data_IF_208645247235
#
_entry.id   IF_208645247235
#
_cell.length_a   1.000
_cell.length_b   1.000
_cell.length_c   1.000
_cell.angle_alpha   90.00
_cell.angle_beta   90.00
_cell.angle_gamma   90.00
#
_symmetry.space_group_name_H-M   'P 1'
#
loop_
_entity.id
_entity.type
_entity.pdbx_description
1 polymer ?
#
# COMPACT_ATOMS: atom_id res chain seq x y z
N UNK A 1 -14.18 -8.47 6.31
CA UNK A 1 -14.79 -7.17 6.45
C UNK A 1 -12.90 -6.17 6.28
N UNK A 2 -13.22 -5.07 5.24
CA UNK A 2 -12.11 -4.42 5.46
C UNK A 2 -11.79 -3.30 5.58
N UNK A 3 -10.22 -4.00 6.79
CA UNK A 3 -9.54 -2.82 7.41
C UNK A 3 -9.05 -1.31 7.20
N UNK A 4 -8.85 -0.56 7.43
CA UNK A 4 -7.93 0.76 7.03
C UNK A 4 -7.13 1.05 8.04
N UNK A 5 -5.93 1.44 7.76
CA UNK A 5 -4.49 2.09 8.69
C UNK A 5 -4.26 3.04 7.98
N UNK A 6 -4.20 4.24 8.32
CA UNK A 6 -3.61 5.82 7.77
C UNK A 6 -2.20 5.36 7.70
N UNK A 7 -2.04 5.51 6.46
CA UNK A 7 -0.68 5.91 6.08
C UNK A 7 0.02 7.66 6.33
N UNK A 8 -0.73 8.53 6.16
CA UNK A 8 -0.39 9.86 6.87
C UNK A 8 -1.93 9.86 7.07
N UNK A 9 -1.68 11.53 7.04
CA UNK A 9 -2.86 12.37 7.64
C UNK A 9 -3.98 12.64 6.59
N UNK A 10 -3.50 12.21 5.29
CA UNK A 10 -4.23 12.03 3.85
C UNK A 10 -4.60 11.20 3.54
N UNK A 11 -4.22 9.85 3.32
CA UNK A 11 -4.29 9.04 3.08
C UNK A 11 -4.71 7.49 4.07
N UNK A 12 -5.27 6.91 3.46
CA UNK A 12 -5.63 4.89 4.45
C UNK A 12 -5.14 4.28 3.11
N UNK A 13 -4.75 3.16 3.56
CA UNK A 13 -4.19 1.49 3.34
C UNK A 13 -5.05 0.26 3.95
N UNK A 14 -5.71 -0.13 2.74
CA UNK A 14 -6.42 -1.36 3.58
C UNK A 14 -5.88 -2.44 3.06
N UNK A 15 -6.50 -3.67 4.56
CA UNK A 15 -6.00 -4.88 4.14
C UNK A 15 -6.18 -5.58 3.10
N UNK A 16 -6.64 -5.23 2.24
CA UNK A 16 -7.35 -5.45 1.20
C UNK A 16 -6.24 -5.12 -0.51
N UNK A 17 -5.42 -3.88 0.11
CA UNK A 17 -4.98 -3.46 -0.71
C UNK A 17 -5.57 -2.22 -1.72
N UNK A 18 -6.63 -1.91 -0.83
CA UNK A 18 -7.12 -0.61 -1.11
C UNK A 18 -6.43 0.76 -0.64
N UNK A 19 -6.29 1.60 -1.78
CA UNK A 19 -6.13 3.16 -1.28
C UNK A 19 -6.90 4.25 -1.19
N UNK A 20 -7.11 5.18 -0.61
CA UNK A 20 -7.87 6.11 0.12
C UNK A 20 -7.73 7.10 0.39
N UNK A 21 -7.95 8.86 -0.21
CA UNK A 21 -7.64 10.04 0.53
C UNK A 21 -9.07 10.07 1.71
N UNK A 22 -8.59 10.55 2.65
CA UNK A 22 -9.49 11.14 3.17
C UNK A 22 -9.24 12.40 3.38
N UNK A 23 -11.64 13.25 3.84
CA UNK A 23 -10.76 14.58 4.07
C UNK A 23 -10.60 15.07 2.10
N UNK A 24 -10.97 14.59 1.35
CA UNK A 24 -10.44 15.22 -0.24
C UNK A 24 -11.39 16.39 -0.55
N UNK A 25 -9.94 17.42 -0.58
CA UNK A 25 -10.38 18.95 -0.62
C UNK A 25 -10.86 20.01 0.06
N UNK A 26 -11.16 19.34 1.58
CA UNK A 26 -11.54 19.45 3.14
C UNK A 26 -13.01 19.32 3.58
N UNK A 27 -13.64 18.12 1.75
CA UNK A 27 -15.06 18.01 1.50
C UNK A 27 -15.35 17.02 3.14
N UNK A 28 -14.82 16.41 4.21
CA UNK A 28 -15.01 15.15 4.43
C UNK A 28 -14.90 14.13 3.52
N UNK A 29 -14.93 14.04 2.62
CA UNK A 29 -15.09 12.72 1.77
C UNK A 29 -13.80 12.03 1.64
N UNK A 30 -13.98 10.90 1.52
CA UNK A 30 -12.79 10.00 1.09
C UNK A 30 -12.95 9.63 -0.36
N UNK A 31 -11.75 9.20 -1.14
CA UNK A 31 -11.92 8.94 -2.25
C UNK A 31 -11.07 7.57 -2.80
N UNK A 32 -11.67 6.30 -3.54
CA UNK A 32 -10.68 5.58 -3.53
C UNK A 32 -9.31 6.28 -4.86
N UNK A 33 -8.25 5.93 -4.65
CA UNK A 33 -7.19 6.27 -5.26
C UNK A 33 -7.17 5.24 -5.79
N UNK A 34 -6.94 5.41 -7.48
CA UNK A 34 -7.00 4.60 -8.57
C UNK A 34 -5.31 4.20 -8.70
N UNK A 35 -4.73 2.89 -8.85
CA UNK A 35 -3.71 2.43 -8.66
C UNK A 35 -3.50 2.09 -10.62
N UNK A 36 -2.49 1.79 -10.54
CA UNK A 36 -1.53 1.67 -12.06
C UNK A 36 -0.27 0.41 -11.56
N UNK A 37 -0.32 -0.61 -13.13
CA UNK A 37 0.63 -1.10 -13.01
C UNK A 37 2.21 -1.02 -13.90
N UNK A 38 2.80 -1.19 -12.98
CA UNK A 38 4.37 -0.69 -13.37
C UNK A 38 5.09 -1.86 -14.61
N UNK A 39 6.33 -1.47 -14.52
CA UNK A 39 6.95 -2.28 -15.64
C UNK A 39 7.36 -3.93 -15.30
N UNK A 40 7.31 -4.23 -13.98
CA UNK A 40 7.33 -5.43 -13.45
C UNK A 40 6.04 -5.71 -12.82
N UNK A 41 5.39 -5.56 -13.16
CA UNK A 41 3.95 -6.22 -12.70
C UNK A 41 3.57 -5.81 -11.39
N UNK A 42 3.88 -4.67 -10.51
CA UNK A 42 3.67 -4.38 -9.23
C UNK A 42 2.47 -3.40 -9.39
N UNK A 43 2.25 -3.81 -8.33
CA UNK A 43 0.86 -1.99 -8.17
C UNK A 43 1.56 -0.88 -7.59
N UNK A 44 1.49 -0.06 -8.45
CA UNK A 44 1.84 1.61 -7.56
C UNK A 44 0.82 2.53 -7.75
N UNK A 45 0.66 3.25 -6.84
CA UNK A 45 -0.28 4.97 -6.41
C UNK A 45 0.70 6.06 -6.06
N UNK A 46 0.03 6.81 -6.96
CA UNK A 46 0.73 8.25 -7.19
C UNK A 46 -0.04 9.35 -5.91
N UNK A 47 0.48 9.54 -4.64
CA UNK A 47 -0.21 10.44 -3.61
C UNK A 47 0.65 11.38 -3.61
N UNK A 48 0.11 12.22 -2.81
CA UNK A 48 0.60 14.00 -2.60
C UNK A 48 1.21 14.02 -1.50
N UNK A 49 2.15 14.61 -1.23
CA UNK A 49 2.79 15.03 -0.15
C UNK A 49 3.29 16.27 0.15
N UNK A 50 2.83 17.21 0.47
CA UNK A 50 3.60 18.74 0.58
C UNK A 50 3.69 19.66 -0.79
N UNK A 51 2.36 18.91 -1.55
CA UNK A 51 2.54 19.67 -2.36
C UNK A 51 2.83 18.50 -3.85
N UNK A 52 4.09 17.72 -3.34
CA UNK A 52 4.74 17.32 -4.32
C UNK A 52 4.26 15.64 -4.82
N UNK A 53 3.59 15.40 -5.82
CA UNK A 53 3.73 14.00 -6.16
C UNK A 53 4.47 12.68 -5.71
N UNK A 54 4.39 11.61 -5.22
CA UNK A 54 5.60 10.67 -4.89
C UNK A 54 4.59 9.61 -5.13
N UNK A 55 5.49 8.30 -6.24
CA UNK A 55 4.97 6.89 -6.49
C UNK A 55 5.49 5.98 -5.13
N UNK A 56 4.39 5.14 -5.09
CA UNK A 56 4.63 4.34 -3.78
C UNK A 56 3.91 2.72 -4.59
N UNK A 57 4.58 1.57 -3.85
CA UNK A 57 4.32 0.61 -4.35
C UNK A 57 2.95 0.15 -2.99
N UNK A 58 2.20 -0.43 -3.71
CA UNK A 58 0.75 -1.10 -3.13
C UNK A 58 0.97 -1.88 -1.55
N UNK A 59 1.80 -2.93 -2.50
CA UNK A 59 2.37 -4.65 -1.96
C UNK A 59 3.16 -3.61 -0.26
N UNK A 60 4.31 -2.37 -0.73
CA UNK A 60 4.85 -2.62 0.62
C UNK A 60 3.85 -1.20 1.70
N UNK A 61 3.26 -0.29 1.10
CA UNK A 61 2.12 0.19 2.22
C UNK A 61 0.90 -0.68 2.78
N UNK A 62 0.68 -1.62 2.23
CA UNK A 62 -0.42 -2.60 2.84
C UNK A 62 0.97 -3.12 3.95
N UNK A 63 1.93 -3.75 3.43
CA UNK A 63 3.03 -5.05 4.56
C UNK A 63 3.11 -3.30 5.43
N UNK A 64 3.64 -2.38 5.23
CA UNK A 64 4.57 -1.39 6.43
C UNK A 64 2.85 -1.02 7.52
N UNK A 65 1.71 -1.11 7.00
CA UNK A 65 0.84 -0.83 7.61
C UNK A 65 0.16 -1.98 8.66
N UNK A 66 0.22 -3.54 8.30
CA UNK A 66 -0.77 -4.52 8.75
C UNK A 66 -0.01 -5.64 9.16
N UNK A 67 1.16 -6.27 8.44
CA UNK A 67 2.46 -6.78 8.93
C UNK A 67 3.64 -6.68 9.92
N UNK A 68 4.01 -7.01 10.84
CA UNK A 68 5.11 -6.71 11.85
C UNK A 68 6.50 -6.91 11.11
N UNK A 69 7.30 -6.06 11.32
CA UNK A 69 8.32 -6.61 10.95
C UNK A 69 10.02 -6.32 11.76
N UNK A 70 9.59 -7.59 13.13
CA UNK A 70 10.10 -7.28 13.89
C UNK A 70 12.33 -7.53 13.40
N UNK A 71 12.34 -7.87 12.62
CA UNK A 71 13.68 -8.15 12.07
C UNK A 71 13.86 -7.10 10.86
N UNK A 72 13.55 -5.96 10.59
CA UNK A 72 13.37 -5.00 9.58
C UNK A 72 13.79 -5.29 8.57
N UNK A 73 13.34 -6.26 8.10
CA UNK A 73 13.71 -6.97 6.69
C UNK A 73 13.37 -6.35 5.57
N UNK A 74 14.06 -5.87 4.24
CA UNK A 74 14.21 -4.84 3.56
C UNK A 74 12.79 -5.17 2.57
N UNK A 75 12.39 -6.16 2.28
CA UNK A 75 11.60 -6.60 1.15
C UNK A 75 10.36 -7.61 1.77
N UNK A 76 9.29 -7.04 0.40
CA UNK A 76 8.06 -7.95 0.68
C UNK A 76 7.75 -8.45 -0.25
N UNK A 77 7.13 -9.54 -0.16
CA UNK A 77 7.23 -10.98 -0.83
C UNK A 77 5.49 -11.36 -1.27
N UNK A 78 4.92 -11.78 -2.66
CA UNK A 78 3.46 -12.53 -2.65
C UNK A 78 3.33 -13.48 -2.68
N UNK A 79 3.01 -14.10 -1.63
CA UNK A 79 3.28 -15.66 -0.92
C UNK A 79 2.46 -16.10 -2.32
N UNK A 80 1.79 -16.12 -3.08
CA UNK A 80 1.20 -16.61 -4.12
C UNK A 80 1.59 -16.43 -5.29
N UNK A 81 2.69 -15.45 -5.53
CA UNK A 81 3.60 -15.49 -6.83
C UNK A 81 2.74 -14.27 -7.62
N UNK A 82 1.50 -13.90 -7.00
CA UNK A 82 0.54 -12.72 -7.65
C UNK A 82 0.76 -11.25 -7.13
N UNK A 83 1.38 -10.55 -8.03
CA UNK A 83 2.22 -9.12 -7.87
C UNK A 83 0.60 -8.02 -7.78
N UNK A 84 -0.37 -9.07 -8.53
CA UNK A 84 -1.49 -7.92 -7.89
C UNK A 84 -2.67 -8.25 -6.84
N UNK A 85 -1.91 -9.42 -6.38
CA UNK A 85 -2.72 -9.55 -5.42
C UNK A 85 -2.06 -9.41 -3.66
N UNK A 86 -2.43 -7.93 -3.46
CA UNK A 86 -1.96 -6.93 -2.13
C UNK A 86 -2.78 -7.40 -1.24
N UNK A 87 -3.45 -8.27 -0.93
CA UNK A 87 -3.94 -8.73 0.43
C UNK A 87 -2.62 -8.79 1.49
N UNK A 88 -3.05 -8.35 2.64
CA UNK A 88 -2.04 -8.48 3.83
C UNK A 88 -1.87 -9.92 3.91
N UNK A 89 -2.70 -11.26 4.25
CA UNK A 89 -3.12 -12.18 4.16
C UNK A 89 -1.89 -13.09 2.65
N UNK A 90 -1.77 -12.34 2.49
CA UNK A 90 -0.75 -12.68 0.88
C UNK A 90 0.61 -11.92 0.71
N UNK A 91 0.82 -11.43 1.71
CA UNK A 91 2.39 -10.27 1.76
C UNK A 91 2.95 -11.09 3.12
N UNK A 92 4.19 -10.92 2.56
CA UNK A 92 5.68 -10.89 3.74
C UNK A 92 6.73 -10.59 3.84
N UNK A 93 7.15 -10.64 4.88
CA UNK A 93 8.69 -8.93 4.93
C UNK A 93 9.47 -10.63 4.96
N UNK A 94 10.71 -10.23 3.75
CA UNK A 94 11.57 -11.19 3.41
C UNK A 94 12.75 -10.17 2.73
N UNK A 95 14.39 -10.94 3.07
CA UNK A 95 15.58 -10.10 2.98
C UNK A 95 15.49 -10.76 1.55
N UNK A 96 16.12 -9.69 0.81
CA UNK A 96 16.68 -9.62 -0.78
C UNK A 96 17.25 -11.46 -1.24
N UNK A 97 17.28 -12.29 -0.23
CA UNK A 97 17.77 -13.78 -0.64
C UNK A 97 16.81 -14.33 -0.66
N UNK A 98 16.22 -14.14 -0.12
CA UNK A 98 14.58 -15.20 0.24
C UNK A 98 13.80 -15.74 -0.88
#
# INVERSE_FOLDING_TARGET
MENWKFINANYEVSDKGNIKSVNYRGTGKSAIRKQSISKNGYMRVILSDNGKNKTYFVHRLVAAAFIPNPDNKPCVDHIDGDKSNNRADNLRWVTTKE
#
